data_IF_612160823044
#
_entry.id   IF_612160823044
#
_cell.length_a   1.000
_cell.length_b   1.000
_cell.length_c   1.000
_cell.angle_alpha   90.00
_cell.angle_beta   90.00
_cell.angle_gamma   90.00
#
_symmetry.space_group_name_H-M   'P 1'
#
loop_
_entity.id
_entity.type
_entity.pdbx_description
1 polymer ?
#
# COMPACT_ATOMS: atom_id res chain seq x y z
N UNK A 1 7.12 -16.89 4.64
CA UNK A 1 6.85 -17.70 3.76
C UNK A 1 5.75 -17.39 3.08
N UNK A 2 4.48 -17.25 3.98
CA UNK A 2 3.14 -17.13 3.65
C UNK A 2 3.07 -15.23 3.01
N UNK A 3 4.00 -14.31 3.19
CA UNK A 3 4.11 -13.03 2.80
C UNK A 3 4.75 -12.96 1.53
N UNK A 4 5.13 -13.89 1.27
CA UNK A 4 5.90 -13.92 -0.32
C UNK A 4 5.00 -14.37 -1.06
N UNK A 5 4.22 -15.30 -0.66
CA UNK A 5 3.09 -15.93 -1.53
C UNK A 5 1.98 -15.05 -2.01
N UNK A 6 1.32 -14.24 -1.14
CA UNK A 6 0.93 -12.91 -0.65
C UNK A 6 1.02 -11.81 -1.99
N UNK A 7 2.14 -11.73 -2.18
CA UNK A 7 2.92 -10.79 -2.74
C UNK A 7 3.03 -10.98 -4.21
N UNK A 8 3.02 -12.48 -4.42
CA UNK A 8 3.34 -13.22 -5.97
C UNK A 8 2.14 -12.96 -6.21
N UNK A 9 0.90 -13.16 -5.43
CA UNK A 9 -0.44 -13.13 -5.69
C UNK A 9 -1.39 -11.87 -6.49
N UNK A 10 -0.52 -10.61 -6.36
CA UNK A 10 -0.83 -9.20 -6.22
C UNK A 10 -0.86 -9.48 -8.15
N UNK A 11 -1.66 -9.02 -8.26
CA UNK A 11 -2.25 -8.17 -9.75
C UNK A 11 -1.27 -6.61 -9.80
N UNK A 12 -1.21 -6.93 -11.34
CA UNK A 12 -0.53 -5.68 -11.41
C UNK A 12 -0.48 -3.83 -11.17
N UNK A 13 -1.60 -3.88 -10.97
CA UNK A 13 -2.24 -3.01 -10.19
C UNK A 13 -1.99 -2.59 -8.36
N UNK A 14 -2.18 -3.44 -8.28
CA UNK A 14 -2.08 -4.06 -6.42
C UNK A 14 -0.30 -3.65 -6.58
N UNK A 15 0.35 -4.29 -7.11
CA UNK A 15 1.85 -4.21 -7.21
C UNK A 15 2.46 -2.45 -7.45
N UNK A 16 2.21 -1.86 -8.75
CA UNK A 16 2.16 -0.75 -8.91
C UNK A 16 2.04 0.29 -8.12
N UNK A 17 0.48 0.15 -6.97
CA UNK A 17 0.20 0.81 -6.02
C UNK A 17 1.50 0.78 -4.92
N UNK A 18 1.64 -0.88 -4.60
CA UNK A 18 2.70 -0.77 -3.51
C UNK A 18 4.32 0.03 -3.60
N UNK A 19 4.19 -0.14 -4.90
CA UNK A 19 5.76 0.49 -5.30
C UNK A 19 5.46 1.85 -5.22
N UNK A 20 4.49 2.63 -5.09
CA UNK A 20 3.79 4.20 -5.19
C UNK A 20 3.89 4.37 -4.09
N UNK A 21 3.62 3.95 -3.59
CA UNK A 21 2.97 3.71 -1.59
C UNK A 21 4.77 3.74 -0.75
N UNK A 22 5.40 2.90 -1.16
CA UNK A 22 6.89 2.53 -0.70
C UNK A 22 7.59 3.93 -1.23
N UNK A 23 7.22 4.65 -2.55
CA UNK A 23 8.23 5.78 -3.17
C UNK A 23 7.54 6.91 -1.93
N UNK A 24 6.08 7.24 -2.05
CA UNK A 24 5.38 8.17 -1.29
C UNK A 24 6.33 7.93 0.51
N UNK A 25 6.26 6.74 1.16
CA UNK A 25 6.92 6.50 2.26
C UNK A 25 8.69 7.12 2.58
N UNK A 26 9.05 7.13 1.35
CA UNK A 26 10.50 7.58 0.82
C UNK A 26 10.81 8.65 0.62
N UNK A 27 9.79 9.69 -0.09
CA UNK A 27 10.36 11.11 -0.22
C UNK A 27 9.42 11.71 0.85
N UNK A 28 8.37 11.59 1.11
CA UNK A 28 7.35 12.59 2.14
C UNK A 28 7.12 11.96 3.29
N UNK A 29 7.44 10.51 3.78
CA UNK A 29 6.80 10.58 5.08
C UNK A 29 8.37 10.01 6.33
N UNK A 30 9.34 9.70 5.26
CA UNK A 30 10.77 9.04 5.98
C UNK A 30 11.17 10.78 6.56
N UNK A 31 11.13 11.98 5.86
CA UNK A 31 11.80 13.37 6.68
C UNK A 31 10.56 13.33 8.06
N UNK A 32 9.41 12.96 7.99
CA UNK A 32 8.42 13.35 9.15
C UNK A 32 8.40 12.54 10.03
N UNK A 33 8.39 11.23 9.77
CA UNK A 33 8.13 10.48 10.94
C UNK A 33 9.52 9.48 10.61
N UNK A 34 10.83 9.82 10.38
CA UNK A 34 11.74 9.28 10.59
C UNK A 34 11.92 7.08 9.82
N UNK A 35 12.22 6.90 10.96
CA UNK A 35 12.11 5.48 10.54
C UNK A 35 11.19 4.38 11.51
N UNK A 36 10.11 4.99 12.39
CA UNK A 36 9.04 4.87 12.28
C UNK A 36 7.84 4.31 11.91
N UNK A 37 7.93 4.12 10.38
CA UNK A 37 7.16 3.71 9.41
C UNK A 37 8.08 3.35 8.67
N UNK A 38 8.66 2.00 8.67
CA UNK A 38 8.67 0.85 7.63
C UNK A 38 8.15 0.61 6.51
N UNK A 39 9.16 -0.09 5.53
CA UNK A 39 8.58 -0.54 4.41
C UNK A 39 7.66 -1.90 4.71
N UNK A 40 7.53 -2.37 5.79
CA UNK A 40 6.73 -3.32 6.71
C UNK A 40 5.28 -3.12 6.58
N UNK A 41 5.25 -1.41 7.07
CA UNK A 41 3.74 -1.02 7.52
C UNK A 41 2.96 -0.68 6.17
N UNK A 42 3.85 -0.29 5.26
CA UNK A 42 3.29 0.09 3.65
C UNK A 42 2.95 -1.56 3.06
N UNK A 43 3.41 -2.40 3.51
CA UNK A 43 3.23 -3.48 2.65
C UNK A 43 1.93 -4.01 3.25
N UNK A 44 1.71 -4.06 4.85
CA UNK A 44 0.26 -4.26 5.52
C UNK A 44 -0.99 -3.90 5.37
N UNK A 45 -0.74 -2.13 5.17
CA UNK A 45 -1.92 -1.10 4.17
C UNK A 45 -1.81 -1.39 3.29
N UNK A 46 -0.93 -2.10 2.07
CA UNK A 46 -1.80 -2.69 1.15
C UNK A 46 -2.58 -3.63 1.43
N UNK A 47 -2.10 -4.94 1.84
CA UNK A 47 -2.78 -6.35 1.84
C UNK A 47 -4.15 -5.65 2.59
N UNK A 48 -3.80 -5.02 3.75
CA UNK A 48 -5.29 -4.54 4.14
C UNK A 48 -6.74 -4.14 3.12
N UNK A 49 -6.19 -3.28 2.64
CA UNK A 49 -6.54 -2.17 1.72
C UNK A 49 -7.14 -3.53 0.29
N UNK A 50 -6.63 -4.39 0.08
CA UNK A 50 -6.77 -5.72 -0.94
C UNK A 50 -8.28 -6.08 -0.07
N UNK A 51 -8.08 -6.46 0.92
CA UNK A 51 -9.19 -7.31 1.70
C UNK A 51 -10.44 -6.24 2.17
N UNK A 52 -10.52 -4.75 1.66
CA UNK A 52 -11.79 -4.24 2.13
C UNK A 52 -12.05 -3.43 1.02
N UNK A 53 -11.59 -3.54 -0.32
CA UNK A 53 -11.96 -3.39 -1.47
C UNK A 53 -12.15 -4.16 -2.57
N UNK A 54 -13.10 -4.25 -3.66
CA UNK A 54 -13.71 -5.59 -4.72
C UNK A 54 -12.39 -5.38 -5.65
N UNK A 55 -12.39 -6.49 -6.00
CA UNK A 55 -11.89 -6.67 -7.01
C UNK A 55 -11.47 -5.00 -8.48
N UNK A 56 -12.48 -5.28 -8.86
CA UNK A 56 -13.21 -4.04 -9.62
C UNK A 56 -12.41 -2.57 -9.34
N UNK A 57 -11.86 -2.52 -8.40
CA UNK A 57 -10.96 -1.62 -8.10
C UNK A 57 -9.72 -1.41 -8.09
N UNK A 58 -8.80 -2.35 -8.08
CA UNK A 58 -7.32 -2.80 -8.87
C UNK A 58 -7.49 -3.07 -10.40
N UNK A 59 -7.79 -2.18 -10.90
CA UNK A 59 -7.75 -1.87 -12.34
C UNK A 59 -6.95 -0.86 -13.31
N UNK A 60 -6.43 -0.45 -14.04
CA UNK A 60 -5.58 0.30 -14.50
C UNK A 60 -6.09 2.03 -14.59
N UNK A 61 -7.41 2.14 -14.60
CA UNK A 61 -8.40 3.36 -14.15
C UNK A 61 -8.46 4.06 -13.47
N UNK A 62 -7.98 3.07 -12.47
CA UNK A 62 -8.34 3.40 -11.01
C UNK A 62 -6.80 3.78 -9.62
N UNK A 63 -5.77 3.77 -10.77
CA UNK A 63 -4.50 3.50 -9.99
C UNK A 63 -3.81 4.49 -9.15
N UNK A 64 -4.66 6.05 -9.49
CA UNK A 64 -4.49 6.65 -8.73
C UNK A 64 -5.33 7.35 -7.32
N UNK A 65 -6.46 6.38 -7.34
CA UNK A 65 -7.70 5.68 -6.17
C UNK A 65 -6.49 4.90 -5.38
N UNK A 66 -6.69 3.69 -5.67
CA UNK A 66 -6.02 3.07 -4.96
C UNK A 66 -4.38 2.92 -4.75
N UNK A 67 -3.86 4.13 -4.73
CA UNK A 67 -2.53 4.64 -4.03
C UNK A 67 -2.98 5.56 -3.11
N UNK A 68 -3.85 6.49 -3.07
CA UNK A 68 -4.76 6.80 -2.01
C UNK A 68 -5.30 6.24 -1.12
N UNK A 69 -5.85 5.00 -1.27
CA UNK A 69 -6.67 3.96 -0.17
C UNK A 69 -5.44 3.83 0.75
N UNK A 70 -4.04 3.02 0.12
CA UNK A 70 -2.95 2.79 1.20
C UNK A 70 -2.54 3.96 2.42
N UNK A 71 -2.07 5.02 2.33
CA UNK A 71 -1.82 5.93 3.23
C UNK A 71 -3.14 6.49 4.05
N UNK A 72 -4.48 6.51 3.47
CA UNK A 72 -5.66 6.06 4.27
C UNK A 72 -5.88 5.31 4.94
N UNK A 73 -5.63 4.17 4.74
CA UNK A 73 -5.72 2.76 5.64
C UNK A 73 -4.77 2.85 7.21
N UNK A 74 -3.45 3.47 6.14
CA UNK A 74 -2.63 3.44 7.37
C UNK A 74 -2.59 4.65 8.60
N UNK A 75 -3.26 5.56 8.03
CA UNK A 75 -3.83 6.94 9.22
C UNK A 75 -4.89 5.98 10.13
N UNK A 76 -5.71 5.29 9.40
CA UNK A 76 -6.51 4.77 10.26
C UNK A 76 -5.85 3.81 11.86
N UNK A 77 -4.39 3.45 11.27
CA UNK A 77 -3.77 2.56 12.43
C UNK A 77 -2.89 3.50 13.64
N UNK A 78 -2.96 4.87 13.22
CA UNK A 78 -2.05 5.77 13.89
C UNK A 78 -2.87 7.05 14.78
N UNK A 79 -4.00 6.13 14.64
CA UNK A 79 -5.04 6.72 16.02
C UNK A 79 -4.74 6.44 17.59
#
# INVERSE_FOLDING_TARGET
MIERLLTFDLNIIQMKAYVLTKMIRKEFLRPLADDRLSSFHMKTALLFTIEQFPEDIWKDGNLVQCVIFCPNTLKRFLK
#
